data_IF_592946695729
#
_entry.id   IF_592946695729
#
_cell.length_a   1.000
_cell.length_b   1.000
_cell.length_c   1.000
_cell.angle_alpha   90.00
_cell.angle_beta   90.00
_cell.angle_gamma   90.00
#
_symmetry.space_group_name_H-M   'P 1'
#
loop_
_entity.id
_entity.type
_entity.pdbx_description
1 polymer ?
#
# COMPACT_ATOMS: atom_id res chain seq x y z
N UNK A 1 62.40 -60.04 -33.85
CA UNK A 1 61.79 -59.19 -32.48
C UNK A 1 60.84 -60.55 -31.83
N UNK A 2 61.77 -60.21 -30.46
CA UNK A 2 61.20 -61.43 -29.51
C UNK A 2 59.87 -60.78 -28.91
N UNK A 3 59.45 -61.90 -29.11
CA UNK A 3 57.69 -61.55 -28.90
C UNK A 3 57.45 -61.20 -27.23
N UNK A 4 58.42 -61.35 -26.10
CA UNK A 4 57.97 -60.62 -25.23
C UNK A 4 58.46 -59.06 -25.03
N UNK A 5 59.37 -58.65 -26.32
CA UNK A 5 59.39 -57.15 -25.99
C UNK A 5 57.95 -56.40 -26.59
N UNK A 6 57.81 -57.08 -27.85
CA UNK A 6 56.58 -56.69 -28.27
C UNK A 6 54.87 -56.50 -27.19
N UNK A 7 54.85 -57.60 -26.47
CA UNK A 7 54.07 -57.86 -25.32
C UNK A 7 54.49 -56.75 -24.45
N UNK A 8 55.73 -56.37 -23.76
CA UNK A 8 55.67 -55.29 -23.07
C UNK A 8 55.56 -53.89 -23.06
N UNK A 9 56.25 -53.35 -24.82
CA UNK A 9 56.10 -52.29 -25.31
C UNK A 9 54.29 -51.90 -24.99
N UNK A 10 53.46 -52.87 -25.93
CA UNK A 10 52.06 -52.83 -26.03
C UNK A 10 51.38 -52.54 -24.69
N UNK A 11 52.05 -53.17 -23.36
CA UNK A 11 51.70 -53.55 -21.93
C UNK A 11 51.93 -51.64 -21.71
N UNK A 12 53.09 -51.00 -21.61
CA UNK A 12 53.69 -49.93 -21.39
C UNK A 12 52.42 -48.68 -22.49
N UNK A 13 52.20 -49.03 -23.44
CA UNK A 13 51.56 -48.21 -24.52
C UNK A 13 50.02 -47.68 -23.91
N UNK A 14 49.60 -49.15 -24.03
CA UNK A 14 48.33 -49.21 -23.02
C UNK A 14 48.07 -48.47 -21.68
N UNK A 15 49.17 -48.79 -20.81
CA UNK A 15 49.29 -48.08 -19.94
C UNK A 15 49.24 -46.57 -19.17
N UNK A 16 50.27 -46.14 -20.72
CA UNK A 16 50.23 -44.44 -20.79
C UNK A 16 48.60 -44.06 -21.66
N UNK A 17 48.22 -44.91 -21.96
CA UNK A 17 47.07 -44.34 -22.92
C UNK A 17 45.38 -44.43 -21.66
N UNK A 18 45.65 -45.43 -20.98
CA UNK A 18 44.60 -45.67 -19.62
C UNK A 18 45.41 -44.08 -18.47
N UNK A 19 46.49 -44.04 -18.40
CA UNK A 19 46.85 -43.17 -17.69
C UNK A 19 46.37 -41.55 -18.33
N UNK A 20 46.88 -41.28 -19.52
CA UNK A 20 46.19 -39.91 -19.93
C UNK A 20 44.98 -39.57 -19.79
N UNK A 21 44.20 -41.00 -20.66
CA UNK A 21 42.40 -41.20 -20.05
C UNK A 21 42.11 -40.43 -18.58
N UNK A 22 42.64 -41.41 -17.76
CA UNK A 22 42.63 -40.70 -16.20
C UNK A 22 42.49 -39.88 -15.87
N UNK A 23 43.70 -38.87 -16.24
CA UNK A 23 44.53 -37.70 -16.17
C UNK A 23 43.34 -36.70 -16.64
N UNK A 24 42.91 -36.70 -17.80
CA UNK A 24 42.14 -35.62 -18.76
C UNK A 24 40.72 -36.25 -17.75
N UNK A 25 39.77 -37.30 -17.22
CA UNK A 25 38.69 -37.30 -16.61
C UNK A 25 38.34 -36.40 -15.66
N UNK A 26 39.91 -36.12 -14.54
CA UNK A 26 40.28 -35.83 -13.32
C UNK A 26 40.01 -34.54 -14.00
N UNK A 27 41.00 -34.00 -15.02
CA UNK A 27 41.11 -32.68 -15.31
C UNK A 27 39.35 -32.11 -15.20
N UNK A 28 38.57 -32.52 -16.50
CA UNK A 28 37.21 -32.56 -16.61
C UNK A 28 36.47 -32.66 -15.30
N UNK A 29 36.42 -33.35 -14.25
CA UNK A 29 36.01 -33.25 -12.99
C UNK A 29 35.89 -32.10 -12.37
N UNK A 30 37.51 -32.08 -11.90
CA UNK A 30 38.19 -30.66 -11.59
C UNK A 30 37.39 -29.66 -11.77
N UNK A 31 37.00 -29.42 -13.16
CA UNK A 31 36.78 -28.05 -13.55
C UNK A 31 35.48 -28.35 -13.58
N UNK A 32 34.20 -29.34 -13.41
CA UNK A 32 32.97 -29.41 -13.40
C UNK A 32 32.73 -29.04 -11.80
N UNK A 33 33.21 -29.88 -10.45
CA UNK A 33 33.76 -29.17 -9.35
C UNK A 33 33.81 -27.84 -9.28
N UNK A 34 34.81 -27.42 -9.46
CA UNK A 34 35.06 -25.50 -9.50
C UNK A 34 33.93 -24.67 -10.26
N UNK A 35 33.40 -24.96 -11.53
CA UNK A 35 32.64 -24.42 -12.14
C UNK A 35 30.86 -24.51 -10.91
N UNK A 36 30.59 -25.88 -10.74
CA UNK A 36 29.66 -26.14 -9.83
C UNK A 36 29.89 -24.82 -8.06
N UNK A 37 30.84 -25.38 -7.97
CA UNK A 37 31.25 -24.61 -6.60
C UNK A 37 31.07 -22.97 -6.48
N UNK A 38 31.43 -22.84 -7.50
CA UNK A 38 31.95 -20.86 -7.86
C UNK A 38 30.56 -20.36 -8.08
N UNK A 39 29.13 -21.51 -9.12
CA UNK A 39 27.90 -21.19 -8.89
C UNK A 39 27.02 -21.00 -8.11
N UNK A 40 27.78 -22.07 -7.20
CA UNK A 40 26.86 -22.07 -5.25
C UNK A 40 27.12 -21.13 -4.77
N UNK A 41 28.92 -21.31 -4.57
CA UNK A 41 29.38 -19.75 -3.86
C UNK A 41 28.43 -18.19 -4.09
N UNK A 42 28.28 -17.90 -5.29
CA UNK A 42 27.50 -17.21 -6.26
C UNK A 42 26.21 -16.94 -6.03
N UNK A 43 25.60 -18.10 -5.66
CA UNK A 43 24.09 -18.08 -5.49
C UNK A 43 24.10 -18.28 -3.83
N UNK A 44 24.96 -18.85 -2.72
CA UNK A 44 24.81 -18.30 -1.37
C UNK A 44 24.84 -16.85 -1.67
N UNK A 45 25.88 -16.21 -1.79
CA UNK A 45 26.32 -14.81 -1.77
C UNK A 45 24.78 -13.77 -1.89
N UNK A 46 24.44 -14.47 -3.03
CA UNK A 46 23.08 -13.61 -3.85
C UNK A 46 21.85 -13.67 -2.96
N UNK A 47 21.81 -15.12 -2.17
CA UNK A 47 20.92 -15.20 -1.14
C UNK A 47 20.96 -14.47 0.33
N UNK A 48 22.47 -13.98 0.39
CA UNK A 48 22.72 -13.55 1.90
C UNK A 48 22.60 -12.18 1.46
N UNK A 49 23.20 -11.95 0.26
CA UNK A 49 22.57 -9.86 -0.12
C UNK A 49 21.07 -10.03 0.24
N UNK A 50 20.43 -10.70 -0.56
CA UNK A 50 18.82 -10.41 -0.88
C UNK A 50 18.18 -10.50 0.78
N UNK A 51 18.79 -11.06 1.42
CA UNK A 51 18.75 -11.73 3.03
C UNK A 51 18.83 -10.82 3.79
N UNK A 52 19.92 -9.67 3.52
CA UNK A 52 20.54 -9.23 4.34
C UNK A 52 19.79 -7.44 3.85
N UNK A 53 19.38 -7.30 2.72
CA UNK A 53 18.78 -5.93 2.54
C UNK A 53 17.21 -6.09 3.36
N UNK A 54 16.93 -7.11 3.14
CA UNK A 54 15.13 -7.51 3.55
C UNK A 54 15.46 -7.15 5.26
N UNK A 55 16.79 -7.75 5.75
CA UNK A 55 17.04 -7.58 6.89
C UNK A 55 17.01 -6.20 7.20
N UNK A 56 18.01 -5.82 6.74
CA UNK A 56 18.21 -4.22 7.03
C UNK A 56 16.60 -3.42 6.49
N UNK A 57 16.06 -3.21 5.58
CA UNK A 57 14.40 -2.91 5.56
C UNK A 57 13.42 -3.12 6.59
N UNK A 58 13.69 -4.24 7.38
CA UNK A 58 12.86 -4.79 8.37
C UNK A 58 13.77 -3.87 9.89
N UNK A 59 14.86 -3.31 9.61
CA UNK A 59 15.07 -2.62 10.72
C UNK A 59 15.27 -1.41 11.08
N UNK A 60 14.97 -0.70 9.64
CA UNK A 60 14.34 0.38 9.40
C UNK A 60 13.11 0.70 9.86
N UNK A 61 12.45 -0.23 10.82
CA UNK A 61 11.18 -0.28 10.45
C UNK A 61 10.92 0.64 12.22
N UNK A 62 11.45 0.87 12.71
CA UNK A 62 11.98 1.48 14.44
C UNK A 62 11.30 3.16 14.10
N UNK A 63 12.36 3.87 13.14
CA UNK A 63 11.76 5.19 13.01
C UNK A 63 9.96 5.38 12.51
N UNK A 64 9.71 6.12 13.93
CA UNK A 64 8.16 6.81 13.59
C UNK A 64 8.28 8.41 12.89
N UNK A 65 7.92 8.22 11.61
CA UNK A 65 7.53 9.93 11.24
C UNK A 65 6.49 10.56 12.12
N UNK A 66 7.01 11.88 13.19
CA UNK A 66 5.90 12.76 13.29
C UNK A 66 4.64 13.22 12.26
N UNK A 67 5.05 13.41 11.04
CA UNK A 67 4.53 13.91 9.96
C UNK A 67 4.42 13.32 8.78
N UNK A 68 3.55 12.31 8.31
CA UNK A 68 3.21 11.91 7.32
C UNK A 68 4.02 12.36 5.56
N UNK A 69 3.45 13.61 5.66
CA UNK A 69 4.45 13.99 4.60
C UNK A 69 5.85 13.49 4.63
N UNK A 70 6.64 13.77 5.67
CA UNK A 70 7.78 13.44 5.52
C UNK A 70 8.03 12.05 6.00
N UNK A 71 7.37 10.73 6.58
CA UNK A 71 7.04 9.80 5.94
C UNK A 71 7.34 9.05 4.25
N UNK A 72 6.33 10.07 3.75
CA UNK A 72 5.93 9.80 2.60
C UNK A 72 7.27 10.34 1.37
N UNK A 73 7.20 11.40 1.88
CA UNK A 73 9.18 11.85 1.36
C UNK A 73 10.05 10.68 1.91
N UNK A 74 10.14 10.32 3.06
CA UNK A 74 11.80 9.13 3.24
C UNK A 74 11.14 8.13 2.13
N UNK A 75 10.32 7.35 2.17
CA UNK A 75 9.88 6.24 1.47
C UNK A 75 10.12 6.45 -0.35
N UNK A 76 9.71 7.63 -0.54
CA UNK A 76 9.76 8.38 -2.18
C UNK A 76 11.29 8.31 -2.47
N UNK A 77 12.19 8.77 -0.93
CA UNK A 77 13.51 9.00 -1.38
C UNK A 77 14.39 7.48 -1.26
N UNK A 78 14.19 6.70 -0.61
CA UNK A 78 14.37 5.01 -0.27
C UNK A 78 14.54 4.31 -1.56
N UNK A 79 13.17 4.88 -2.26
CA UNK A 79 12.92 3.96 -3.65
C UNK A 79 14.15 4.30 -4.72
N UNK A 80 14.11 6.14 -4.85
CA UNK A 80 15.44 6.24 -5.98
C UNK A 80 17.08 5.74 -5.64
N UNK A 81 16.98 5.93 -3.74
CA UNK A 81 17.77 5.59 -3.71
C UNK A 81 18.46 3.74 -3.93
N UNK A 82 16.92 2.90 -4.11
CA UNK A 82 17.62 1.75 -4.39
C UNK A 82 17.78 1.61 -5.78
N UNK A 83 17.11 2.57 -6.59
CA UNK A 83 17.47 2.29 -8.53
C UNK A 83 18.60 2.92 -8.68
N UNK A 84 19.07 4.39 -7.82
CA UNK A 84 20.82 4.42 -8.28
C UNK A 84 21.73 3.63 -7.89
N UNK A 85 21.20 2.70 -6.45
CA UNK A 85 22.58 1.58 -5.70
C UNK A 85 22.11 0.38 -6.86
N UNK A 86 20.92 -0.26 -7.32
CA UNK A 86 20.83 -1.09 -8.86
C UNK A 86 21.71 -0.60 -9.70
N UNK A 87 21.50 0.63 -10.48
CA UNK A 87 22.20 1.30 -11.16
C UNK A 87 23.90 1.23 -10.85
N UNK A 88 24.43 1.59 -9.68
CA UNK A 88 25.57 1.46 -9.37
C UNK A 88 26.44 -0.04 -9.84
N UNK A 89 25.65 -1.09 -8.95
CA UNK A 89 25.87 -2.11 -9.02
C UNK A 89 25.94 -3.40 -10.50
N UNK A 90 24.81 -2.71 -11.20
CA UNK A 90 24.99 -3.17 -12.57
C UNK A 90 26.33 -2.72 -13.77
N UNK A 91 26.63 -1.51 -13.16
CA UNK A 91 28.24 -0.88 -13.49
C UNK A 91 29.04 -1.58 -13.22
N UNK A 92 29.18 -1.86 -11.91
CA UNK A 92 30.54 -2.79 -11.39
C UNK A 92 30.43 -4.42 -11.31
N UNK A 93 29.84 -4.94 -11.66
CA UNK A 93 29.32 -6.68 -11.76
C UNK A 93 30.16 -7.10 -13.39
N UNK A 94 30.49 -6.30 -13.82
CA UNK A 94 31.72 -6.86 -15.12
C UNK A 94 30.52 -7.91 -16.23
N UNK A 95 29.05 -7.83 -16.41
CA UNK A 95 28.34 -8.29 -16.65
C UNK A 95 28.38 -7.74 -18.29
N UNK A 96 27.65 -9.05 -19.21
CA UNK A 96 27.84 -8.08 -20.65
C UNK A 96 26.42 -7.20 -20.66
N UNK A 97 25.39 -7.35 -19.60
CA UNK A 97 23.85 -6.95 -20.09
C UNK A 97 24.16 -5.76 -18.91
N UNK A 98 25.17 -5.59 -18.15
CA UNK A 98 25.15 -4.68 -16.87
C UNK A 98 24.52 -3.46 -17.69
N UNK A 99 25.35 -2.81 -18.83
CA UNK A 99 25.21 -1.17 -19.18
C UNK A 99 23.90 -1.10 -19.18
N UNK A 100 23.03 -1.87 -19.90
CA UNK A 100 21.73 -1.77 -20.31
C UNK A 100 20.60 -2.03 -19.23
N UNK A 101 21.23 -3.12 -17.87
CA UNK A 101 20.23 -2.82 -16.73
C UNK A 101 20.55 -1.48 -15.86
N UNK A 102 21.70 -0.99 -16.34
CA UNK A 102 22.15 0.08 -15.48
C UNK A 102 21.41 1.74 -16.01
N UNK A 103 21.30 1.58 -17.42
CA UNK A 103 20.40 2.34 -17.96
C UNK A 103 18.77 2.24 -17.75
N UNK A 104 18.04 1.34 -17.45
CA UNK A 104 16.90 0.67 -17.02
C UNK A 104 16.88 1.37 -15.60
N UNK A 105 17.39 1.01 -14.88
CA UNK A 105 17.87 1.62 -13.55
C UNK A 105 17.61 3.08 -13.07
N UNK A 106 18.33 3.56 -13.82
CA UNK A 106 18.44 5.03 -13.66
C UNK A 106 17.11 5.87 -14.72
N UNK A 107 16.58 5.07 -15.96
CA UNK A 107 15.58 5.47 -16.43
C UNK A 107 14.51 6.09 -15.55
N UNK A 108 14.03 4.41 -14.84
CA UNK A 108 13.24 4.17 -13.70
C UNK A 108 13.38 5.32 -12.14
N UNK A 109 14.39 5.83 -11.89
CA UNK A 109 14.90 6.59 -10.97
C UNK A 109 14.78 7.83 -11.38
N UNK A 110 14.62 8.35 -12.80
CA UNK A 110 14.31 9.61 -12.94
C UNK A 110 13.22 9.64 -13.03
N UNK A 111 12.01 8.76 -13.77
CA UNK A 111 10.78 8.70 -13.51
C UNK A 111 9.87 8.74 -12.29
N UNK A 112 10.67 8.10 -11.45
CA UNK A 112 10.05 8.52 -9.61
C UNK A 112 10.15 9.61 -9.64
N UNK A 113 11.30 10.52 -9.89
CA UNK A 113 11.79 11.84 -9.81
C UNK A 113 10.83 12.72 -10.33
N UNK A 114 10.58 12.95 -11.95
CA UNK A 114 9.29 13.29 -12.58
C UNK A 114 8.35 13.14 -12.11
N UNK A 115 7.88 12.14 -11.32
CA UNK A 115 6.16 11.95 -11.11
C UNK A 115 6.23 12.42 -9.54
N UNK A 116 7.32 12.73 -9.00
CA UNK A 116 7.38 13.38 -7.16
C UNK A 116 7.33 14.61 -7.57
N UNK A 117 8.11 15.34 -8.71
CA UNK A 117 8.27 16.85 -9.02
C UNK A 117 6.85 17.15 -9.02
N UNK A 118 6.28 16.44 -10.02
CA UNK A 118 4.50 16.07 -10.46
C UNK A 118 3.76 16.49 -9.46
N UNK A 119 3.93 15.70 -8.34
CA UNK A 119 2.38 15.87 -7.47
C UNK A 119 2.85 16.62 -5.98
N UNK A 120 4.29 17.49 -6.54
CA UNK A 120 4.89 18.46 -5.25
C UNK A 120 4.38 19.41 -5.94
N UNK A 121 4.53 19.72 -7.05
CA UNK A 121 3.54 21.06 -7.94
C UNK A 121 1.81 21.03 -7.61
N UNK A 122 1.65 20.15 -7.69
CA UNK A 122 -0.06 19.53 -7.78
C UNK A 122 -0.85 19.91 -6.12
N UNK A 123 0.35 19.22 -4.83
CA UNK A 123 0.23 19.79 -3.52
C UNK A 123 0.09 20.90 -2.73
N UNK A 124 1.23 22.08 -4.03
CA UNK A 124 1.48 23.39 -3.50
C UNK A 124 0.25 24.38 -4.17
N UNK A 125 -0.41 23.38 -5.45
CA UNK A 125 -1.47 24.50 -6.10
C UNK A 125 -2.92 24.15 -5.39
N UNK A 126 -2.73 23.00 -4.92
CA UNK A 126 -3.95 22.67 -4.14
C UNK A 126 -4.20 23.32 -2.77
N UNK A 127 -5.61 23.63 -2.38
CA UNK A 127 -6.22 24.33 -0.99
C UNK A 127 -5.63 22.78 -0.01
N UNK A 128 -6.10 21.85 -0.34
CA UNK A 128 -6.03 20.73 0.35
C UNK A 128 -4.83 19.86 0.34
N UNK A 129 -3.59 20.53 -0.77
CA UNK A 129 -2.43 19.90 -0.70
C UNK A 129 -2.11 18.25 -0.80
N UNK A 130 -1.73 18.31 0.26
CA UNK A 130 -1.07 16.24 0.42
C UNK A 130 -2.36 15.63 0.10
N UNK A 131 -3.24 16.29 0.94
CA UNK A 131 -4.57 15.04 0.56
C UNK A 131 -5.26 15.04 -0.70
N UNK A 132 -4.71 15.81 -1.30
CA UNK A 132 -5.29 15.63 -2.92
C UNK A 132 -4.13 14.73 -3.75
N UNK A 133 -2.94 14.66 -3.60
CA UNK A 133 -2.06 14.01 -3.96
C UNK A 133 -2.25 12.38 -3.61
N UNK A 134 -2.75 12.21 -2.38
CA UNK A 134 -3.01 10.93 -2.63
C UNK A 134 -4.70 10.54 -3.00
N UNK A 135 -5.27 11.64 -3.09
CA UNK A 135 -6.45 10.33 -4.04
C UNK A 135 -5.95 10.57 -5.66
N UNK A 136 -4.68 11.39 -5.87
CA UNK A 136 -4.16 11.15 -7.48
C UNK A 136 -3.73 10.19 -7.29
N UNK A 137 -2.42 9.57 -6.43
CA UNK A 137 -2.15 8.42 -6.48
C UNK A 137 -2.78 7.13 -6.50
N UNK A 138 -3.89 7.18 -5.70
CA UNK A 138 -4.53 5.94 -4.98
C UNK A 138 -5.75 5.73 -5.99
N UNK A 139 -6.08 6.45 -7.12
CA UNK A 139 -6.90 6.18 -8.12
C UNK A 139 -6.36 6.23 -9.85
N UNK A 140 -5.64 5.32 -10.01
CA UNK A 140 -5.00 5.33 -11.73
C UNK A 140 -6.33 5.61 -12.48
N UNK A 141 -6.43 6.15 -13.19
CA UNK A 141 -7.51 6.71 -14.08
C UNK A 141 -7.10 5.63 -15.64
N UNK A 142 -7.53 5.23 -16.31
CA UNK A 142 -7.60 4.83 -17.58
C UNK A 142 -6.76 5.74 -18.26
N UNK A 143 -5.69 5.01 -19.17
CA UNK A 143 -4.70 5.75 -20.24
C UNK A 143 -5.27 6.66 -20.72
N UNK A 144 -6.23 6.91 -21.08
CA UNK A 144 -7.14 7.98 -22.06
C UNK A 144 -7.49 8.97 -21.42
N UNK A 145 -7.51 9.23 -20.37
CA UNK A 145 -7.92 10.62 -19.16
C UNK A 145 -6.88 11.55 -19.44
N UNK A 146 -6.94 12.61 -20.06
CA UNK A 146 -6.12 13.91 -20.10
C UNK A 146 -5.92 13.84 -18.36
N UNK A 147 -4.51 14.37 -17.92
CA UNK A 147 -4.25 14.62 -16.47
C UNK A 147 -5.07 15.60 -15.62
N UNK A 148 -5.49 16.88 -16.24
CA UNK A 148 -6.33 17.40 -16.05
C UNK A 148 -7.48 16.74 -15.31
N UNK A 149 -8.51 15.79 -15.60
CA UNK A 149 -9.11 14.92 -15.47
C UNK A 149 -9.07 14.82 -14.57
N UNK A 150 -7.81 14.10 -14.14
CA UNK A 150 -7.21 12.88 -13.05
C UNK A 150 -7.00 14.10 -12.00
N UNK A 151 -6.34 15.15 -11.95
CA UNK A 151 -6.28 16.02 -11.47
C UNK A 151 -7.32 16.69 -10.55
N UNK A 152 -8.13 16.92 -11.50
CA UNK A 152 -9.78 17.42 -10.95
C UNK A 152 -10.74 16.49 -10.11
N UNK A 153 -10.37 14.95 -10.92
CA UNK A 153 -10.77 14.13 -9.74
C UNK A 153 -10.49 13.92 -8.36
N UNK A 154 -9.53 14.21 -8.23
CA UNK A 154 -8.71 14.18 -6.79
C UNK A 154 -9.12 15.36 -5.91
N UNK A 155 -9.02 16.29 -6.76
CA UNK A 155 -9.36 17.53 -5.89
C UNK A 155 -11.27 17.10 -5.19
N UNK A 156 -11.62 16.63 -5.97
CA UNK A 156 -13.26 16.39 -5.44
C UNK A 156 -13.32 15.60 -4.65
N UNK A 157 -12.71 14.36 -4.59
CA UNK A 157 -12.43 13.50 -4.08
C UNK A 157 -12.01 13.80 -2.57
N UNK A 158 -11.20 14.75 -2.63
CA UNK A 158 -10.39 14.90 -1.64
C UNK A 158 -11.72 16.22 -0.33
N UNK A 159 -12.30 16.82 -1.45
CA UNK A 159 -13.13 17.91 -0.98
C UNK A 159 -14.49 17.35 -0.11
N UNK A 160 -14.47 16.25 -0.86
CA UNK A 160 -15.87 15.25 -0.28
C UNK A 160 -15.56 14.57 0.74
N UNK A 161 -14.20 14.06 0.82
CA UNK A 161 -13.81 13.29 2.16
C UNK A 161 -13.61 14.68 3.18
N UNK A 162 -12.92 15.97 3.44
CA UNK A 162 -12.88 16.58 3.82
C UNK A 162 -14.24 17.41 4.62
N UNK A 163 -15.22 17.31 3.83
CA UNK A 163 -16.76 17.76 4.03
C UNK A 163 -17.48 16.52 4.59
N UNK A 164 -17.58 15.49 4.55
CA UNK A 164 -18.16 14.32 4.99
C UNK A 164 -17.05 14.09 6.37
N UNK A 165 -15.76 14.24 6.29
CA UNK A 165 -15.05 14.08 8.10
C UNK A 165 -15.78 15.21 8.77
N UNK A 166 -16.05 16.36 8.17
CA UNK A 166 -16.73 17.50 8.84
C UNK A 166 -18.02 17.05 9.89
N UNK A 167 -19.05 16.80 8.74
CA UNK A 167 -20.45 16.27 9.45
C UNK A 167 -20.72 15.34 10.00
N UNK A 168 -19.47 14.01 9.95
CA UNK A 168 -19.45 13.03 10.82
C UNK A 168 -18.70 13.45 12.43
N UNK A 169 -18.04 14.41 12.71
CA UNK A 169 -17.84 14.68 13.51
C UNK A 169 -19.01 15.99 14.34
N UNK A 170 -19.70 16.32 13.42
CA UNK A 170 -21.23 17.02 14.07
C UNK A 170 -21.82 16.03 14.76
N UNK A 171 -21.59 15.42 15.74
CA UNK A 171 -22.37 15.07 16.31
C UNK A 171 -23.79 15.83 16.53
N UNK A 172 -24.96 15.43 15.94
CA UNK A 172 -25.91 16.23 16.39
C UNK A 172 -26.69 15.81 17.85
N UNK A 173 -26.28 16.57 18.87
CA UNK A 173 -27.19 15.45 20.20
C UNK A 173 -29.06 15.25 20.12
N UNK A 174 -29.43 15.91 18.81
CA UNK A 174 -30.83 15.97 18.87
C UNK A 174 -31.48 15.58 17.68
N UNK A 175 -31.88 13.88 17.66
CA UNK A 175 -33.25 13.87 17.15
C UNK A 175 -33.93 14.38 16.58
N UNK A 176 -33.90 15.62 15.53
CA UNK A 176 -35.55 15.85 15.58
C UNK A 176 -36.49 13.95 15.24
N UNK A 177 -37.36 14.31 16.21
CA UNK A 177 -38.38 13.48 16.24
C UNK A 177 -39.24 13.54 14.88
N UNK A 178 -39.11 13.33 13.56
CA UNK A 178 -39.86 13.65 12.52
C UNK A 178 -41.37 12.63 13.39
N UNK A 179 -42.29 13.52 13.67
CA UNK A 179 -43.66 12.58 13.70
C UNK A 179 -44.01 11.93 12.23
N UNK A 180 -43.20 10.59 12.46
CA UNK A 180 -43.94 9.64 10.97
C UNK A 180 -44.09 8.33 12.38
N UNK A 181 -44.85 8.36 13.54
CA UNK A 181 -45.01 7.52 13.92
C UNK A 181 -45.95 6.59 13.40
N UNK A 182 -46.11 5.13 13.08
CA UNK A 182 -46.85 4.15 13.23
C UNK A 182 -48.04 4.63 12.78
N UNK A 183 -48.74 4.26 11.60
CA UNK A 183 -50.15 3.74 11.51
C UNK A 183 -50.53 1.87 10.96
N UNK A 184 -50.45 1.60 12.42
CA UNK A 184 -51.05 0.54 12.63
C UNK A 184 -51.72 -0.02 13.90
N UNK A 185 -53.04 0.48 13.93
CA UNK A 185 -54.48 -0.91 14.40
C UNK A 185 -54.02 -0.20 16.08
N UNK A 186 -54.67 0.37 16.77
CA UNK A 186 -56.41 -0.42 17.41
C UNK A 186 -56.19 -0.96 18.63
N UNK A 187 -56.72 -0.32 19.71
CA UNK A 187 -57.17 -0.76 20.92
C UNK A 187 -56.98 -1.07 22.20
N UNK A 188 -57.46 -0.76 23.11
CA UNK A 188 -57.56 -1.26 24.23
C UNK A 188 -56.53 -1.42 25.48
N UNK A 189 -57.02 -0.59 26.50
CA UNK A 189 -56.76 -0.83 28.13
C UNK A 189 -55.38 -1.30 28.42
N UNK A 190 -54.70 -0.07 29.39
CA UNK A 190 -55.07 0.19 30.81
C UNK A 190 -54.72 1.35 31.65
N UNK A 191 -55.31 1.43 32.66
CA UNK A 191 -55.06 2.66 33.29
C UNK A 191 -54.06 2.87 34.06
N UNK A 192 -53.61 4.61 33.84
CA UNK A 192 -52.86 5.07 35.39
C UNK A 192 -53.46 6.14 35.43
N UNK A 193 -54.37 6.64 36.22
CA UNK A 193 -54.36 7.55 36.91
C UNK A 193 -53.20 8.91 36.89
N UNK A 194 -53.41 9.53 36.36
CA UNK A 194 -53.01 10.92 36.10
C UNK A 194 -54.09 11.91 36.39
N UNK A 195 -54.22 12.66 37.42
CA UNK A 195 -55.13 13.57 37.90
C UNK A 195 -54.60 14.94 37.10
N UNK A 196 -55.85 15.20 36.41
CA UNK A 196 -55.84 16.51 35.37
C UNK A 196 -54.84 17.16 36.42
N UNK A 197 -54.21 18.05 35.38
CA UNK A 197 -54.04 19.28 35.61
C UNK A 197 -54.54 20.99 36.07
N UNK A 198 -53.88 21.94 35.80
CA UNK A 198 -54.70 23.43 36.03
C UNK A 198 -55.24 23.44 34.37
N UNK A 199 -56.24 24.09 34.38
CA UNK A 199 -57.14 24.63 33.25
C UNK A 199 -56.13 25.37 32.82
N UNK A 200 -55.65 25.87 31.39
CA UNK A 200 -54.84 26.69 30.76
C UNK A 200 -56.55 28.31 30.93
N UNK A 201 -57.49 28.02 30.39
CA UNK A 201 -58.40 28.98 30.27
C UNK A 201 -59.33 29.38 31.64
N UNK A 202 -58.86 29.07 32.46
CA UNK A 202 -59.87 29.67 33.60
C UNK A 202 -58.65 29.29 34.92
N UNK A 203 -57.48 28.72 34.70
CA UNK A 203 -56.56 28.30 35.83
C UNK A 203 -56.99 27.10 37.13
N UNK A 204 -57.92 26.84 36.79
CA UNK A 204 -58.91 25.74 38.00
C UNK A 204 -58.02 24.58 37.80
N UNK A 205 -57.72 23.62 39.07
CA UNK A 205 -57.06 22.47 39.06
C UNK A 205 -58.31 21.35 39.13
N UNK A 206 -58.27 19.97 38.40
CA UNK A 206 -58.83 19.16 38.49
C UNK A 206 -60.19 18.70 36.83
N UNK A 207 -59.35 19.37 35.36
CA UNK A 207 -60.07 19.60 34.31
C UNK A 207 -59.00 20.37 33.46
N UNK A 208 -58.93 19.91 32.10
CA UNK A 208 -57.84 20.31 30.94
C UNK A 208 -58.91 21.22 30.47
N UNK A 209 -57.93 21.96 29.47
CA UNK A 209 -58.58 23.25 29.07
C UNK A 209 -59.77 22.31 27.95
N UNK A 210 -59.71 21.49 27.57
CA UNK A 210 -61.21 20.86 26.82
C UNK A 210 -62.40 20.76 27.62
N UNK A 211 -62.83 20.60 28.33
CA UNK A 211 -63.37 20.11 29.36
C UNK A 211 -63.92 21.25 30.72
N UNK A 212 -63.70 22.52 30.45
CA UNK A 212 -63.66 23.35 31.21
C UNK A 212 -64.80 24.07 31.40
N UNK A 213 -65.66 24.21 32.09
CA UNK A 213 -67.69 23.99 31.87
C UNK A 213 -67.31 25.65 32.19
N UNK A 214 -66.76 26.23 32.18
CA UNK A 214 -66.98 27.85 31.88
C UNK A 214 -67.19 28.37 30.33
N UNK A 215 -66.42 27.50 29.89
CA UNK A 215 -66.57 27.58 27.95
C UNK A 215 -68.00 27.38 27.04
N UNK A 216 -69.10 27.02 28.18
CA UNK A 216 -70.68 26.97 27.59
C UNK A 216 -71.10 27.67 28.28
N UNK A 217 -71.08 28.76 29.59
CA UNK A 217 -72.02 30.05 29.51
C UNK A 217 -71.46 31.34 28.95
N UNK A 218 -70.66 31.01 27.92
CA UNK A 218 -70.76 32.27 27.10
C UNK A 218 -71.29 31.68 25.52
N UNK A 219 -73.01 31.18 25.72
CA UNK A 219 -73.99 31.26 24.78
C UNK A 219 -74.89 31.66 24.92
N UNK A 220 -75.25 33.06 25.27
CA UNK A 220 -76.22 33.72 25.58
C UNK A 220 -76.01 34.91 24.76
#
# INVERSE_FOLDING_TARGET
>A
MDARQVQNSISEEVNRAVSHQQSELLSSLQDMIDSRLSAFQQNIQHISASQISKIEDNLNEHYVFRKKGNENQYKHEARVLTKLKEAKEHLTSGNIDGLESAKSSIAEGIELVKNRQKVIKLADSSQLGWKVVQEYQANPIADDSEDEKKMYRAQMRAERKVYNGRKRQRFEPYQKKTAAASRMETDEKSSSSGKPGRCFDCGAKGHWSRECPKKDDKKD
#
